data_IF_686810197945
#
_entry.id   IF_686810197945
#
_cell.length_a   1.000
_cell.length_b   1.000
_cell.length_c   1.000
_cell.angle_alpha   90.00
_cell.angle_beta   90.00
_cell.angle_gamma   90.00
#
_symmetry.space_group_name_H-M   'P 1'
#
loop_
_entity.id
_entity.type
_entity.pdbx_description
1 polymer ?
#
# COMPACT_ATOMS: atom_id res chain seq x y z
N UNK A 1 12.49 -14.44 -19.67
CA UNK A 1 11.48 -13.87 -18.50
C UNK A 1 11.25 -14.93 -17.20
N UNK A 2 11.98 -15.91 -17.17
CA UNK A 2 11.61 -17.05 -16.34
C UNK A 2 13.01 -16.90 -15.24
N UNK A 3 12.95 -15.97 -14.47
CA UNK A 3 14.18 -16.40 -13.23
C UNK A 3 13.42 -15.87 -12.25
N UNK A 4 12.72 -16.87 -11.83
CA UNK A 4 11.70 -17.10 -10.41
C UNK A 4 12.50 -16.16 -9.25
N UNK A 5 13.26 -16.23 -9.06
CA UNK A 5 14.06 -15.34 -7.84
C UNK A 5 13.75 -13.60 -7.75
N UNK A 6 13.85 -13.22 -9.22
CA UNK A 6 13.52 -12.32 -9.53
C UNK A 6 12.21 -11.53 -9.30
N UNK A 7 10.50 -12.86 -9.73
CA UNK A 7 9.71 -12.52 -9.85
C UNK A 7 8.76 -12.40 -8.28
N UNK A 8 9.90 -13.38 -7.44
CA UNK A 8 9.96 -13.58 -5.68
C UNK A 8 10.34 -12.42 -5.20
N UNK A 9 11.09 -11.77 -5.48
CA UNK A 9 11.71 -10.48 -4.61
C UNK A 9 10.92 -9.68 -5.00
N UNK A 10 9.94 -9.06 -6.18
CA UNK A 10 9.36 -8.43 -6.75
C UNK A 10 7.74 -8.58 -5.98
N UNK A 11 7.48 -9.59 -6.07
CA UNK A 11 5.88 -10.16 -5.33
C UNK A 11 6.00 -10.11 -3.74
N UNK A 12 7.20 -10.42 -3.09
CA UNK A 12 6.79 -10.42 -1.77
C UNK A 12 7.40 -8.68 -1.59
N UNK A 13 7.95 -8.18 -2.05
CA UNK A 13 7.96 -6.56 -1.32
C UNK A 13 6.96 -6.01 -2.07
N UNK A 14 6.28 -5.97 -2.96
CA UNK A 14 4.90 -5.68 -3.42
C UNK A 14 3.62 -5.96 -2.26
N UNK A 15 3.86 -7.10 -2.07
CA UNK A 15 3.24 -7.71 -0.51
C UNK A 15 3.12 -6.97 0.46
N UNK A 16 4.68 -6.76 0.97
CA UNK A 16 5.13 -6.12 1.77
C UNK A 16 4.75 -4.56 2.11
N UNK A 17 4.62 -3.51 0.75
CA UNK A 17 4.23 -2.63 0.92
C UNK A 17 2.83 -2.88 1.05
N UNK A 18 1.82 -3.26 0.44
CA UNK A 18 0.33 -3.13 0.43
C UNK A 18 -0.28 -3.49 1.76
N UNK A 19 0.54 -4.69 2.57
CA UNK A 19 0.33 -4.99 4.19
C UNK A 19 0.74 -4.06 4.99
N UNK A 20 1.69 -3.19 4.26
CA UNK A 20 2.43 -2.11 5.39
C UNK A 20 1.34 -1.39 6.10
N UNK A 21 1.01 -0.59 7.22
CA UNK A 21 0.16 -0.48 8.01
C UNK A 21 0.68 1.29 7.41
N UNK A 22 -0.42 1.74 6.37
CA UNK A 22 -0.03 3.45 5.56
C UNK A 22 -1.68 4.17 6.00
N UNK A 23 -1.35 5.33 5.85
CA UNK A 23 -2.32 6.13 5.60
C UNK A 23 -3.95 5.35 4.67
N UNK A 24 -3.19 5.08 3.27
CA UNK A 24 -3.99 4.22 2.34
C UNK A 24 -4.96 3.10 2.77
N UNK A 25 -4.09 2.20 3.84
CA UNK A 25 -4.70 1.05 4.25
C UNK A 25 -5.96 1.40 5.64
N UNK A 26 -5.29 2.24 6.63
CA UNK A 26 -6.44 2.98 7.52
C UNK A 26 -7.15 3.67 6.86
N UNK A 27 -7.56 4.24 6.09
CA UNK A 27 -8.20 4.94 4.78
C UNK A 27 -9.55 3.62 4.61
N UNK A 28 -8.69 2.66 4.01
CA UNK A 28 -10.19 1.81 3.50
C UNK A 28 -10.55 0.74 4.68
N UNK A 29 -9.84 0.53 5.42
CA UNK A 29 -10.69 0.01 7.31
C UNK A 29 -11.31 0.54 7.47
N UNK A 30 -11.64 1.99 7.62
CA UNK A 30 -12.18 2.86 8.22
C UNK A 30 -13.71 2.99 7.50
N UNK A 31 -13.28 3.18 6.31
CA UNK A 31 -14.37 3.31 5.61
C UNK A 31 -14.85 1.71 5.64
N UNK A 32 -14.29 0.79 5.27
CA UNK A 32 -15.22 -0.99 5.53
C UNK A 32 -15.56 -0.78 7.14
N UNK A 33 -15.67 -0.46 7.31
CA UNK A 33 -16.16 -0.35 9.21
C UNK A 33 -17.45 0.28 9.54
N UNK A 34 -17.11 1.66 9.37
CA UNK A 34 -18.50 2.48 9.23
C UNK A 34 -19.35 2.54 7.93
N UNK A 35 -19.30 2.03 6.99
CA UNK A 35 -19.98 2.08 5.64
C UNK A 35 -20.03 0.80 5.25
N UNK A 36 -19.30 -0.36 5.68
CA UNK A 36 -19.86 -2.00 5.32
C UNK A 36 -18.70 -1.77 3.80
N UNK A 37 -19.07 -3.36 3.28
CA UNK A 37 -17.86 -3.69 2.24
C UNK A 37 -18.08 -2.97 1.15
N UNK A 38 -19.01 -2.10 0.39
CA UNK A 38 -19.33 -1.63 -0.82
C UNK A 38 -18.86 -0.45 -0.28
N UNK A 39 -18.88 0.52 0.24
CA UNK A 39 -17.85 2.01 0.80
C UNK A 39 -16.12 1.53 1.06
N UNK A 40 -16.17 0.14 1.67
CA UNK A 40 -14.75 0.04 1.33
C UNK A 40 -14.07 -0.23 0.30
N UNK A 41 -14.82 -0.89 -0.68
CA UNK A 41 -14.23 -1.68 -1.57
C UNK A 41 -13.72 -0.10 -2.89
N UNK A 42 -14.98 0.33 -3.13
CA UNK A 42 -14.68 1.93 -3.48
C UNK A 42 -13.80 3.03 -3.18
N UNK A 43 -13.64 2.86 -2.11
CA UNK A 43 -12.37 3.53 -1.46
C UNK A 43 -11.21 2.71 -1.74
N UNK A 44 -11.03 1.12 -1.92
CA UNK A 44 -9.81 0.75 -2.57
C UNK A 44 -9.62 1.29 -3.82
N UNK A 45 -10.16 1.29 -4.37
CA UNK A 45 -10.11 1.84 -5.83
C UNK A 45 -10.04 3.01 -6.16
N UNK A 46 -10.48 3.51 -5.16
CA UNK A 46 -9.57 4.95 -5.02
C UNK A 46 -8.43 5.35 -5.04
N UNK A 47 -7.58 4.57 -3.85
CA UNK A 47 -6.42 4.38 -3.99
C UNK A 47 -5.92 3.85 -4.42
N UNK A 48 -6.21 2.59 -5.12
CA UNK A 48 -5.09 2.57 -6.38
C UNK A 48 -5.10 3.23 -7.71
N UNK A 49 -6.73 3.73 -7.98
CA UNK A 49 -6.62 4.90 -9.04
C UNK A 49 -5.36 6.01 -8.05
N UNK A 50 -5.05 6.45 -7.38
CA UNK A 50 -4.24 7.41 -6.45
C UNK A 50 -2.68 6.74 -7.11
N UNK A 51 -2.65 5.64 -6.73
CA UNK A 51 -1.47 5.04 -7.42
C UNK A 51 -1.15 4.60 -8.23
N UNK A 52 -2.09 4.42 -9.28
CA UNK A 52 -1.37 4.40 -10.84
C UNK A 52 -0.86 6.03 -11.37
N UNK A 53 -1.41 6.89 -10.77
CA UNK A 53 -1.05 8.20 -10.68
C UNK A 53 0.98 8.51 -10.06
N UNK A 54 0.70 7.90 -9.13
CA UNK A 54 2.22 7.43 -9.09
C UNK A 54 2.67 6.69 -9.77
N UNK A 55 2.51 5.31 -10.40
CA UNK A 55 2.97 4.42 -11.64
C UNK A 55 3.40 5.64 -12.98
N UNK A 56 2.68 5.95 -13.21
CA UNK A 56 2.67 7.18 -14.44
C UNK A 56 3.66 7.99 -14.56
N UNK A 57 3.92 8.90 -12.89
CA UNK A 57 4.80 10.17 -12.20
C UNK A 57 6.40 9.26 -12.73
N UNK A 58 6.40 8.21 -11.94
CA UNK A 58 7.39 7.49 -11.93
C UNK A 58 7.74 6.65 -13.45
N UNK A 59 7.31 6.18 -14.01
CA UNK A 59 7.43 5.66 -15.34
C UNK A 59 7.58 6.73 -16.63
N UNK A 60 7.53 7.40 -16.51
CA UNK A 60 7.55 8.67 -17.36
C UNK A 60 8.51 9.70 -17.21
N UNK A 61 8.49 10.48 -15.85
CA UNK A 61 9.18 11.68 -14.67
C UNK A 61 10.71 10.55 -14.56
N UNK A 62 11.05 9.61 -14.28
CA UNK A 62 11.93 8.70 -13.52
C UNK A 62 13.20 8.03 -14.89
N UNK A 63 12.20 7.95 -16.23
CA UNK A 63 12.80 7.40 -17.46
C UNK A 63 13.31 8.23 -17.64
N UNK A 64 12.62 10.16 -18.08
CA UNK A 64 13.33 11.44 -17.91
C UNK A 64 14.58 11.81 -17.59
N UNK A 65 15.05 11.03 -16.22
CA UNK A 65 15.99 11.35 -15.36
C UNK A 65 17.03 10.56 -15.26
N UNK A 66 16.29 8.92 -15.71
CA UNK A 66 17.23 7.82 -16.08
C UNK A 66 18.30 8.59 -17.51
N UNK A 67 17.29 9.02 -18.42
CA UNK A 67 17.74 9.62 -19.73
C UNK A 67 19.20 10.85 -19.44
N UNK A 68 18.68 11.52 -18.59
CA UNK A 68 19.34 12.39 -18.57
C UNK A 68 20.41 12.82 -17.33
N UNK A 69 20.34 12.44 -16.59
CA UNK A 69 21.72 12.24 -15.84
C UNK A 69 21.38 11.45 -14.50
N UNK A 70 22.69 10.28 -14.66
CA UNK A 70 22.98 9.64 -13.57
C UNK A 70 23.08 9.82 -12.82
N UNK A 71 23.51 10.79 -12.71
CA UNK A 71 23.79 11.53 -10.72
C UNK A 71 22.21 12.15 -10.26
N UNK A 72 21.60 12.39 -10.95
CA UNK A 72 19.97 13.06 -10.51
C UNK A 72 19.54 11.25 -10.00
N UNK A 73 19.93 10.74 -10.93
CA UNK A 73 18.93 8.97 -10.51
C UNK A 73 19.63 8.28 -9.54
N UNK A 74 20.95 8.42 -9.34
CA UNK A 74 21.35 8.20 -7.92
C UNK A 74 21.03 8.71 -6.28
N UNK A 75 20.73 10.10 -6.58
CA UNK A 75 20.80 10.96 -5.47
C UNK A 75 19.01 10.48 -5.17
N UNK A 76 18.03 10.31 -6.20
CA UNK A 76 16.74 9.82 -6.03
C UNK A 76 16.62 8.15 -5.25
N UNK A 77 17.07 7.63 -6.00
CA UNK A 77 17.61 6.01 -5.61
C UNK A 77 17.96 5.97 -3.53
N UNK A 78 19.18 6.47 -3.93
CA UNK A 78 19.66 6.52 -1.89
C UNK A 78 18.50 7.60 -1.40
N UNK A 79 17.76 8.54 -1.66
CA UNK A 79 16.66 9.10 -0.82
C UNK A 79 15.91 7.92 -0.64
N UNK A 80 15.26 7.41 -1.82
CA UNK A 80 14.19 6.47 -1.28
C UNK A 80 14.50 5.25 -1.01
N UNK A 81 16.09 4.61 -1.11
CA UNK A 81 16.19 3.48 -0.13
C UNK A 81 16.36 3.94 1.13
N UNK A 82 16.86 5.24 1.40
CA UNK A 82 16.44 5.60 3.22
C UNK A 82 15.52 6.02 3.65
N UNK A 83 14.54 6.60 2.60
CA UNK A 83 13.40 6.40 3.22
C UNK A 83 12.45 5.59 3.62
N UNK A 84 12.22 3.95 2.59
CA UNK A 84 11.97 2.75 2.95
C UNK A 84 12.78 2.01 3.97
N UNK A 85 14.04 2.55 4.16
CA UNK A 85 14.73 2.31 5.70
C UNK A 85 13.36 2.44 7.03
N UNK A 86 13.58 3.96 6.74
CA UNK A 86 12.70 4.55 7.77
C UNK A 86 11.41 4.46 8.08
N UNK A 87 10.54 3.82 7.19
CA UNK A 87 9.11 3.41 6.85
C UNK A 87 9.41 1.92 7.64
N UNK A 88 10.22 1.10 7.40
CA UNK A 88 10.16 0.08 7.93
C UNK A 88 10.93 -0.28 9.14
N UNK A 89 11.50 0.84 9.95
CA UNK A 89 11.92 1.00 10.98
C UNK A 89 11.04 1.42 11.57
N UNK A 90 9.64 2.48 11.50
CA UNK A 90 8.59 3.06 12.00
C UNK A 90 7.82 1.64 12.43
N UNK A 91 7.37 0.82 11.27
CA UNK A 91 6.68 0.18 11.37
C UNK A 91 7.17 -1.17 12.38
N UNK A 92 7.84 -1.47 12.22
CA UNK A 92 8.64 -1.79 13.56
C UNK A 92 8.44 -1.69 14.93
N UNK A 93 8.54 0.22 15.27
CA UNK A 93 8.34 0.83 16.10
C UNK A 93 6.78 0.64 16.61
N UNK A 94 6.25 0.63 15.50
CA UNK A 94 4.66 0.83 15.99
C UNK A 94 3.66 -0.63 16.26
N UNK A 95 5.02 -1.47 15.87
CA UNK A 95 4.44 -3.21 15.89
C UNK A 95 4.39 -3.38 17.82
N UNK A 96 2.99 -3.40 18.43
CA UNK A 96 3.02 -3.22 19.60
C UNK A 96 1.92 -2.08 19.95
N UNK A 97 2.50 -0.75 19.26
CA UNK A 97 1.00 0.05 19.80
C UNK A 97 0.14 0.04 19.06
N UNK A 98 -1.16 -0.55 19.39
CA UNK A 98 -2.21 -0.84 18.40
C UNK A 98 -2.67 0.26 18.05
N UNK A 99 -3.36 0.28 16.98
CA UNK A 99 -4.02 1.06 16.10
C UNK A 99 -4.84 2.22 16.69
N UNK A 100 -3.82 3.41 17.32
CA UNK A 100 -4.27 4.09 18.22
C UNK A 100 -5.40 5.43 17.68
N UNK A 101 -6.04 5.14 16.00
CA UNK A 101 -7.29 5.66 16.28
C UNK A 101 -7.06 5.74 15.08
N UNK A 102 -8.60 5.27 14.29
CA UNK A 102 -9.00 5.38 12.67
C UNK A 102 -9.45 6.47 13.25
N UNK A 103 -8.78 7.18 11.63
CA UNK A 103 -9.75 8.28 10.88
C UNK A 103 -11.17 8.68 11.77
N UNK A 104 -11.69 9.19 12.24
CA UNK A 104 -12.99 9.91 12.52
C UNK A 104 -13.56 10.14 10.99
N UNK A 105 -14.07 9.70 10.41
CA UNK A 105 -14.79 9.68 9.29
C UNK A 105 -16.27 10.45 9.02
N UNK A 106 -16.72 11.63 9.65
CA UNK A 106 -17.95 11.98 9.80
C UNK A 106 -18.23 11.87 9.02
N UNK A 107 -20.18 11.02 8.70
CA UNK A 107 -20.85 11.49 8.06
C UNK A 107 -21.08 10.29 6.67
N UNK A 108 -21.85 9.56 6.46
CA UNK A 108 -22.47 8.89 5.09
C UNK A 108 -22.02 9.19 3.74
N UNK A 109 -20.58 9.20 3.89
CA UNK A 109 -19.99 10.08 2.19
C UNK A 109 -20.67 8.80 1.25
N UNK A 110 -21.14 9.41 0.33
CA UNK A 110 -21.41 9.14 -1.27
C UNK A 110 -20.07 8.20 -1.80
N UNK A 111 -20.60 7.31 -2.26
CA UNK A 111 -19.46 6.03 -2.84
C UNK A 111 -18.59 7.22 -3.80
N UNK A 112 -19.20 8.07 -4.60
CA UNK A 112 -17.94 8.93 -4.78
C UNK A 112 -16.90 9.56 -4.56
N UNK A 113 -17.73 10.30 -2.94
CA UNK A 113 -16.99 11.17 -2.28
C UNK A 113 -15.52 9.81 -1.36
N UNK A 114 -16.53 8.62 -1.23
CA UNK A 114 -15.32 7.90 -0.60
C UNK A 114 -14.29 7.27 -1.32
N UNK A 115 -14.72 7.01 -3.26
CA UNK A 115 -13.61 7.23 -4.21
C UNK A 115 -12.36 8.47 -4.10
N UNK A 116 -13.44 9.52 -4.31
CA UNK A 116 -12.18 10.96 -4.72
C UNK A 116 -11.21 10.79 -2.70
N UNK A 117 -12.00 10.67 -2.09
CA UNK A 117 -10.74 10.64 -0.92
C UNK A 117 -10.02 9.64 -0.95
N UNK A 118 -9.91 8.59 -1.63
CA UNK A 118 -9.11 7.33 -1.42
C UNK A 118 -7.72 7.97 -2.61
N UNK A 119 -8.04 8.02 -3.70
CA UNK A 119 -7.36 8.57 -4.81
C UNK A 119 -6.83 10.25 -3.83
N UNK A 120 -6.95 10.71 -3.40
CA UNK A 120 -6.52 11.91 -2.59
C UNK A 120 -5.59 11.50 -1.74
N UNK A 121 -6.03 10.10 -0.61
CA UNK A 121 -5.22 9.58 0.39
C UNK A 121 -4.13 8.96 0.05
N UNK A 122 -4.43 8.17 -1.47
CA UNK A 122 -2.82 7.88 -1.98
C UNK A 122 -1.59 8.52 -2.67
N UNK A 123 -2.53 10.03 -3.64
CA UNK A 123 -1.63 10.77 -4.23
C UNK A 123 -1.00 11.76 -3.16
N UNK A 124 -1.26 12.04 -1.91
CA UNK A 124 -0.54 12.60 -0.66
C UNK A 124 0.07 11.36 0.19
N UNK A 125 0.10 10.31 -0.23
CA UNK A 125 0.41 9.15 0.64
C UNK A 125 2.12 8.74 0.14
N UNK A 126 3.29 9.57 1.18
CA UNK A 126 4.96 9.72 0.53
C UNK A 126 5.27 8.54 0.53
N UNK A 127 4.59 7.77 1.37
CA UNK A 127 5.07 5.97 0.99
C UNK A 127 5.16 5.67 0.03
N UNK A 128 3.74 5.40 -0.98
CA UNK A 128 3.40 5.16 -2.11
C UNK A 128 4.22 6.50 -3.17
N UNK A 129 4.53 7.25 -3.64
CA UNK A 129 5.58 7.98 -4.13
C UNK A 129 6.64 7.37 -4.11
N UNK A 130 7.39 7.02 -3.10
CA UNK A 130 8.51 6.80 -2.73
C UNK A 130 9.03 5.39 -2.77
N UNK A 131 8.25 4.77 -2.55
CA UNK A 131 7.97 3.39 -3.05
C UNK A 131 8.28 3.24 -4.79
N UNK A 132 7.10 3.49 -4.85
CA UNK A 132 7.21 3.39 -6.60
C UNK A 132 8.34 4.45 -7.45
N UNK A 133 9.70 5.26 -7.08
CA UNK A 133 10.38 5.67 -7.50
C UNK A 133 11.20 5.32 -7.15
N UNK A 134 11.82 4.47 -5.75
CA UNK A 134 12.48 3.39 -5.36
C UNK A 134 12.74 2.31 -5.33
N UNK A 135 11.74 1.68 -5.86
CA UNK A 135 11.68 0.32 -6.16
C UNK A 135 11.27 -0.31 -7.37
N UNK A 136 10.89 0.75 -8.00
CA UNK A 136 10.52 0.02 -9.26
C UNK A 136 11.65 -0.12 -10.87
N UNK A 137 12.80 0.94 -10.14
CA UNK A 137 13.77 1.09 -11.47
C UNK A 137 14.73 -0.13 -11.28
N UNK A 138 14.93 -0.73 -9.89
CA UNK A 138 15.70 -2.12 -9.49
C UNK A 138 15.20 -3.44 -10.45
N UNK A 139 14.24 -2.86 -10.84
CA UNK A 139 13.47 -4.67 -11.90
C UNK A 139 13.35 -3.90 -13.12
N UNK A 140 14.10 -3.22 -13.61
CA UNK A 140 14.05 -2.58 -15.45
C UNK A 140 15.11 -3.43 -15.52
N UNK A 141 15.49 -3.98 -16.95
CA UNK A 141 15.82 -5.08 -17.42
C UNK A 141 16.53 -4.26 -18.76
N UNK A 142 17.91 -3.84 -18.84
CA UNK A 142 18.32 -3.35 -20.28
C UNK A 142 17.76 -4.13 -21.38
N UNK A 143 17.67 -4.25 -22.46
CA UNK A 143 17.32 -5.07 -24.09
C UNK A 143 15.84 -5.34 -23.88
N UNK A 144 15.11 -5.40 -23.16
CA UNK A 144 13.89 -5.97 -22.47
C UNK A 144 12.83 -4.68 -23.23
N UNK A 145 12.78 -3.81 -24.03
CA UNK A 145 12.27 -2.57 -24.29
C UNK A 145 12.54 -1.17 -23.70
N UNK A 146 11.67 -0.09 -23.79
CA UNK A 146 11.58 1.02 -23.33
C UNK A 146 11.37 1.29 -21.54
N UNK A 147 12.46 1.85 -20.76
CA UNK A 147 12.48 1.79 -19.78
C UNK A 147 10.90 2.51 -18.84
N UNK A 148 10.48 3.43 -19.67
CA UNK A 148 9.27 3.69 -19.39
C UNK A 148 8.38 2.16 -19.29
N UNK A 149 8.10 2.19 -20.29
CA UNK A 149 7.20 0.67 -20.53
C UNK A 149 7.16 -0.04 -19.74
N UNK A 150 8.21 -0.55 -19.12
CA UNK A 150 8.84 -1.53 -18.24
C UNK A 150 7.97 -0.75 -16.53
N UNK A 151 8.29 -0.21 -16.19
CA UNK A 151 8.41 0.91 -15.02
C UNK A 151 6.69 0.67 -14.91
N UNK A 152 6.13 1.51 -16.45
CA UNK A 152 4.75 1.18 -16.11
C UNK A 152 3.76 -0.09 -15.84
N UNK A 153 4.27 -1.31 -16.52
CA UNK A 153 4.00 -2.38 -16.60
C UNK A 153 4.26 -2.73 -14.75
N UNK A 154 5.34 -3.18 -14.13
CA UNK A 154 6.05 -3.31 -13.24
C UNK A 154 5.11 -2.42 -12.42
N UNK A 155 5.03 -1.32 -12.22
CA UNK A 155 3.81 -0.43 -11.13
C UNK A 155 2.41 -0.56 -11.51
N UNK A 156 1.85 -1.47 -12.78
CA UNK A 156 0.49 -2.17 -13.21
C UNK A 156 0.89 -2.94 -12.17
N UNK A 157 1.66 -4.01 -11.97
CA UNK A 157 1.15 -5.37 -11.14
C UNK A 157 1.21 -4.70 -10.02
N UNK A 158 2.15 -4.09 -9.60
CA UNK A 158 1.79 -3.43 -7.82
C UNK A 158 0.50 -3.24 -7.96
N UNK A 159 0.23 -2.14 -8.42
CA UNK A 159 -1.39 -2.05 -8.42
C UNK A 159 -2.82 -3.09 -8.21
N UNK A 160 -2.17 -4.19 -9.19
CA UNK A 160 -2.56 -5.44 -9.73
C UNK A 160 -3.21 -6.13 -7.70
N UNK A 161 -1.70 -6.33 -7.30
CA UNK A 161 -1.49 -6.74 -6.01
C UNK A 161 -2.33 -6.28 -5.11
N UNK A 162 -2.02 -4.52 -5.00
CA UNK A 162 -3.09 -3.93 -4.15
C UNK A 162 -4.56 -4.07 -3.96
N UNK A 163 -5.29 -4.48 -5.75
CA UNK A 163 -6.84 -4.74 -5.50
C UNK A 163 -7.13 -5.78 -4.76
N UNK A 164 -5.95 -6.88 -5.09
CA UNK A 164 -6.43 -8.23 -4.75
C UNK A 164 -6.13 -8.84 -2.66
N UNK A 165 -4.82 -7.63 -2.62
CA UNK A 165 -4.90 -7.05 -1.18
C UNK A 165 -6.13 -6.62 -0.24
N UNK A 166 -6.06 -5.24 -0.73
CA UNK A 166 -6.90 -4.57 -0.22
C UNK A 166 -8.68 -5.00 -0.25
N UNK A 167 -9.00 -5.46 -1.18
CA UNK A 167 -10.08 -6.17 -1.52
C UNK A 167 -10.66 -7.41 -0.65
N UNK A 168 -9.04 -8.15 -0.10
CA UNK A 168 -9.17 -9.24 0.91
C UNK A 168 -9.78 -8.69 2.34
N UNK A 169 -9.36 -7.92 2.46
CA UNK A 169 -9.47 -7.14 3.38
C UNK A 169 -10.25 -6.41 4.04
N UNK A 170 -10.79 -5.63 2.99
CA UNK A 170 -12.28 -5.25 2.89
C UNK A 170 -13.51 -6.17 3.16
N UNK A 171 -13.34 -7.64 2.59
CA UNK A 171 -14.37 -8.85 2.65
C UNK A 171 -14.08 -9.34 3.98
N UNK A 172 -12.91 -9.45 4.70
CA UNK A 172 -12.26 -9.69 5.80
C UNK A 172 -13.18 -8.93 6.94
N UNK A 173 -12.91 -7.44 6.68
CA UNK A 173 -13.37 -6.71 7.77
C UNK A 173 -14.53 -6.52 7.99
N UNK A 174 -14.88 -6.68 6.75
CA UNK A 174 -16.66 -6.54 6.57
C UNK A 174 -17.26 -7.75 7.26
N UNK A 175 -16.92 -8.76 7.13
CA UNK A 175 -17.23 -10.28 7.86
C UNK A 175 -17.54 -9.77 9.07
N UNK A 176 -16.18 -9.69 9.39
CA UNK A 176 -15.70 -9.67 10.80
C UNK A 176 -16.46 -8.41 11.54
N UNK A 177 -17.31 -7.43 11.23
CA UNK A 177 -17.54 -6.58 11.46
C UNK A 177 -18.92 -6.82 11.91
N UNK A 178 -19.80 -7.69 10.64
CA UNK A 178 -21.30 -7.92 10.58
C UNK A 178 -21.27 -9.16 11.79
N UNK A 179 -20.39 -10.25 11.89
CA UNK A 179 -19.99 -11.18 12.97
C UNK A 179 -20.38 -10.45 14.37
N UNK A 180 -20.09 -9.18 14.40
CA UNK A 180 -19.64 -8.64 15.83
C UNK A 180 -20.81 -7.15 16.00
N UNK A 181 -21.79 -7.75 15.12
CA UNK A 181 -22.92 -6.40 15.30
C UNK A 181 -23.98 -6.74 15.95
N UNK A 182 -23.90 -7.23 17.18
CA UNK A 182 -24.88 -7.50 18.16
C UNK A 182 -24.43 -7.63 19.86
N UNK A 183 -23.20 -7.07 19.94
CA UNK A 183 -23.06 -7.42 21.68
C UNK A 183 -21.71 -6.22 22.32
N UNK A 184 -22.50 -5.25 22.97
CA UNK A 184 -21.63 -3.91 22.83
C UNK A 184 -19.83 -4.44 23.55
N UNK A 185 -19.92 -5.67 24.30
CA UNK A 185 -18.52 -6.07 24.82
C UNK A 185 -17.42 -6.23 23.73
N UNK A 186 -18.37 -6.09 22.56
CA UNK A 186 -17.45 -6.67 21.12
C UNK A 186 -16.85 -5.21 20.35
N UNK A 187 -17.25 -4.35 20.55
CA UNK A 187 -16.61 -3.49 20.33
C UNK A 187 -15.31 -3.24 20.55
N UNK A 188 -14.84 -3.29 21.62
CA UNK A 188 -13.43 -3.25 22.44
C UNK A 188 -13.17 -4.86 21.28
N UNK A 189 -13.27 -5.74 21.84
CA UNK A 189 -12.71 -6.92 21.02
C UNK A 189 -12.94 -7.19 19.31
N UNK A 190 -13.05 -6.13 19.10
CA UNK A 190 -12.76 -5.82 17.36
C UNK A 190 -12.13 -4.57 17.69
N UNK A 191 -11.58 -4.01 18.53
CA UNK A 191 -10.17 -3.20 18.06
C UNK A 191 -9.15 -3.93 18.47
N UNK A 192 -9.34 -4.91 19.43
CA UNK A 192 -8.21 -5.64 19.52
C UNK A 192 -7.87 -6.56 18.34
N UNK A 193 -8.93 -7.01 18.22
CA UNK A 193 -8.75 -8.24 17.28
C UNK A 193 -8.17 -8.01 15.76
N UNK A 194 -8.87 -6.66 15.03
CA UNK A 194 -7.96 -5.65 13.76
C UNK A 194 -6.36 -5.29 14.78
N UNK A 195 -6.39 -4.68 15.75
CA UNK A 195 -4.40 -4.75 16.22
C UNK A 195 -4.22 -6.00 16.21
N UNK A 196 -4.58 -7.31 16.46
CA UNK A 196 -3.68 -8.44 16.78
C UNK A 196 -3.50 -9.07 15.25
N UNK A 197 -4.64 -8.71 14.24
CA UNK A 197 -4.09 -9.07 13.28
C UNK A 197 -2.88 -8.41 12.74
N UNK A 198 -2.85 -6.91 12.69
CA UNK A 198 -1.93 -6.22 12.15
C UNK A 198 -0.37 -6.33 12.53
N UNK A 199 -0.59 -6.45 14.09
CA UNK A 199 0.39 -6.77 14.61
C UNK A 199 0.77 -8.21 14.36
N UNK A 200 0.29 -9.20 13.81
CA UNK A 200 0.64 -10.58 13.86
C UNK A 200 1.15 -10.27 12.56
N UNK A 201 0.80 -9.70 11.32
CA UNK A 201 1.08 -9.34 10.07
C UNK A 201 2.98 -8.50 10.05
N UNK A 202 2.96 -7.29 11.32
CA UNK A 202 3.77 -6.69 12.03
C UNK A 202 4.85 -7.68 11.94
N UNK A 203 4.52 -8.14 13.31
CA UNK A 203 5.39 -9.15 14.04
C UNK A 203 5.91 -10.32 12.44
N UNK A 204 5.01 -11.01 11.60
CA UNK A 204 5.49 -12.22 11.12
C UNK A 204 6.49 -11.13 9.64
N UNK A 205 6.22 -9.90 9.91
CA UNK A 205 7.00 -8.92 8.70
C UNK A 205 8.32 -8.90 8.98
N UNK A 206 8.70 -8.81 10.62
CA UNK A 206 9.24 -8.24 11.71
C UNK A 206 10.24 -9.38 11.66
N UNK A 207 10.19 -10.80 11.55
CA UNK A 207 10.72 -11.92 12.03
C UNK A 207 10.95 -12.36 10.63
N UNK A 208 10.74 -12.50 9.34
CA UNK A 208 10.95 -12.93 8.07
C UNK A 208 12.71 -12.10 8.00
N UNK A 209 13.27 -13.15 8.49
CA UNK A 209 14.55 -13.02 8.60
C UNK A 209 15.29 -12.31 6.69
N UNK A 210 16.77 -11.73 6.47
CA UNK A 210 16.85 -11.52 5.62
C UNK A 210 17.38 -12.45 4.59
N UNK A 211 16.82 -12.23 3.26
CA UNK A 211 17.62 -12.62 2.08
C UNK A 211 18.27 -12.20 1.64
#
# INVERSE_FOLDING_TARGET
>A
MSDPVFWGVFFSAALALNLSPGPDLLYVLSRTLTGGRRLGMVSALGVCSGAMVHVSAAAFGLSAILATSALAFSVVKYLGAAYLIYLGVQALRSAGKGITRLPETRGASSAWQAYRQGVLVDLLNPKAAIFFMAFLPQFVRPGHGTTALQLFWLGFLVVVVAIVVEGSLVVLAARASRLLRGQQRVAAWRDRLLGSVLVGLGVRLGLSERI
#
